data_IF_012825321884
#
_entry.id   IF_012825321884
#
_cell.length_a   1.000
_cell.length_b   1.000
_cell.length_c   1.000
_cell.angle_alpha   90.00
_cell.angle_beta   90.00
_cell.angle_gamma   90.00
#
_symmetry.space_group_name_H-M   'P 1'
#
loop_
_entity.id
_entity.type
_entity.pdbx_description
1 polymer ?
#
# COMPACT_ATOMS: atom_id res chain seq x y z
N UNK A 1 61.95 -2.92 9.42
CA UNK A 1 61.12 -2.80 8.58
C UNK A 1 59.96 -3.54 8.63
N UNK A 2 59.32 -2.66 8.85
CA UNK A 2 57.76 -2.85 8.85
C UNK A 2 56.76 -3.14 7.79
N UNK A 3 56.40 -4.72 7.75
CA UNK A 3 55.86 -4.67 6.91
C UNK A 3 54.27 -4.81 6.96
N UNK A 4 53.49 -3.85 6.19
CA UNK A 4 52.19 -3.30 6.50
C UNK A 4 51.60 -4.98 5.62
N UNK A 5 50.80 -5.27 5.53
CA UNK A 5 50.05 -6.61 5.03
C UNK A 5 48.41 -5.68 4.85
N UNK A 6 48.35 -5.45 3.84
CA UNK A 6 47.13 -5.31 2.58
C UNK A 6 46.45 -5.76 2.61
N UNK A 7 45.67 -6.34 3.69
CA UNK A 7 44.04 -7.12 3.04
C UNK A 7 43.50 -6.97 2.24
N UNK A 8 43.27 -7.12 0.74
CA UNK A 8 42.47 -6.97 -0.57
C UNK A 8 41.19 -7.81 0.05
N UNK A 9 40.29 -7.61 0.34
CA UNK A 9 39.22 -7.84 0.49
C UNK A 9 38.70 -7.69 -0.94
N UNK A 10 37.92 -8.95 -1.47
CA UNK A 10 37.62 -8.47 -2.83
C UNK A 10 36.03 -7.68 -2.77
N UNK A 11 36.24 -6.74 -3.56
CA UNK A 11 35.08 -5.97 -3.78
C UNK A 11 34.00 -6.96 -5.09
N UNK A 12 33.06 -6.96 -4.66
CA UNK A 12 31.79 -7.42 -5.17
C UNK A 12 31.62 -6.38 -6.02
N UNK A 13 31.22 -6.25 -7.33
CA UNK A 13 30.24 -5.12 -8.36
C UNK A 13 28.77 -5.64 -7.96
N UNK A 14 28.15 -4.51 -7.68
CA UNK A 14 27.09 -4.93 -7.53
C UNK A 14 26.09 -5.48 -8.48
N UNK A 15 25.16 -6.59 -8.72
CA UNK A 15 24.58 -6.76 -9.64
C UNK A 15 23.71 -6.46 -10.51
N UNK A 16 23.24 -6.51 -11.48
CA UNK A 16 22.43 -5.32 -12.06
C UNK A 16 21.09 -5.11 -11.28
N UNK A 17 20.42 -5.94 -11.05
CA UNK A 17 19.57 -6.35 -9.76
C UNK A 17 19.79 -5.24 -8.58
N UNK A 18 21.14 -5.18 -8.10
CA UNK A 18 21.49 -4.65 -6.76
C UNK A 18 21.28 -3.31 -7.48
N UNK A 19 21.77 -2.94 -8.50
CA UNK A 19 22.20 -1.25 -9.35
C UNK A 19 20.40 -0.80 -8.97
N UNK A 20 19.40 -1.26 -8.81
CA UNK A 20 17.87 -0.67 -9.40
C UNK A 20 17.62 -0.47 -8.11
N UNK A 21 17.86 -0.57 -6.74
CA UNK A 21 17.52 -0.53 -5.38
C UNK A 21 17.93 0.91 -5.05
N UNK A 22 17.37 1.46 -4.47
CA UNK A 22 17.39 3.02 -3.65
C UNK A 22 18.56 2.89 -2.31
N UNK A 23 18.12 1.64 -1.75
CA UNK A 23 19.16 1.40 -0.65
C UNK A 23 18.81 -0.19 -0.26
N UNK A 24 19.75 -1.02 0.09
CA UNK A 24 19.93 -2.41 0.37
C UNK A 24 19.77 -3.07 1.98
N UNK A 25 19.28 -1.79 2.59
CA UNK A 25 19.12 -2.12 4.10
C UNK A 25 18.49 -1.23 4.50
N UNK A 26 17.40 -1.41 6.07
CA UNK A 26 17.15 -0.54 6.87
C UNK A 26 16.87 -0.87 8.01
N UNK A 27 17.02 -0.40 8.96
CA UNK A 27 17.48 -0.19 10.70
C UNK A 27 15.88 0.23 11.04
N UNK A 28 14.91 -0.57 11.59
CA UNK A 28 13.47 -0.07 12.35
C UNK A 28 14.20 0.83 13.94
N UNK A 29 15.18 0.29 14.18
CA UNK A 29 15.87 0.73 15.58
C UNK A 29 15.21 0.26 16.38
N UNK A 30 15.23 0.63 17.87
CA UNK A 30 13.97 -0.16 18.90
C UNK A 30 12.95 -0.51 18.39
N UNK A 31 12.30 -1.17 18.63
CA UNK A 31 10.52 -1.15 18.45
C UNK A 31 10.14 -2.20 19.71
N UNK A 32 8.99 -1.85 20.20
CA UNK A 32 8.26 -2.49 21.13
C UNK A 32 8.21 -4.05 20.90
N UNK A 33 7.65 -5.23 21.91
CA UNK A 33 7.18 -6.39 21.59
C UNK A 33 5.68 -5.99 21.40
N UNK A 34 5.62 -6.88 19.96
CA UNK A 34 3.93 -7.14 19.58
C UNK A 34 4.02 -5.78 18.75
N UNK A 35 4.82 -5.00 18.49
CA UNK A 35 4.91 -4.04 16.94
C UNK A 35 4.68 -4.60 15.71
N UNK A 36 4.27 -4.10 14.73
CA UNK A 36 4.42 -4.91 13.52
C UNK A 36 4.65 -3.23 12.82
N UNK A 37 6.42 -3.52 12.19
CA UNK A 37 6.75 -2.31 11.66
C UNK A 37 6.98 -2.29 10.23
N UNK A 38 6.86 -1.17 9.30
CA UNK A 38 7.38 -1.85 8.01
C UNK A 38 8.16 -0.80 7.03
N UNK A 39 8.67 -1.15 5.92
CA UNK A 39 9.79 -0.50 5.30
C UNK A 39 9.59 -0.79 3.79
N UNK A 40 9.58 0.48 3.06
CA UNK A 40 9.38 -0.01 1.23
C UNK A 40 11.09 0.64 0.71
N UNK A 41 11.31 -0.54 0.41
CA UNK A 41 12.49 -0.60 -0.61
C UNK A 41 11.66 -0.15 -2.04
N UNK A 42 13.01 0.58 -2.47
CA UNK A 42 12.10 1.57 -4.08
C UNK A 42 12.87 0.72 -4.84
N UNK A 43 12.54 -0.11 -5.60
CA UNK A 43 13.42 -0.84 -7.20
C UNK A 43 12.53 0.55 -8.25
N UNK A 44 13.78 0.88 -9.47
CA UNK A 44 13.60 1.88 -10.23
C UNK A 44 14.53 0.79 -11.24
N UNK A 45 13.30 0.48 -12.02
CA UNK A 45 13.76 -0.02 -13.64
C UNK A 45 14.55 1.21 -14.78
N UNK A 46 15.64 0.91 -14.85
CA UNK A 46 16.58 1.75 -15.06
C UNK A 46 17.01 1.07 -16.82
N UNK A 47 16.36 0.04 -16.95
CA UNK A 47 16.41 -0.79 -18.00
C UNK A 47 15.62 -0.57 -19.02
N UNK A 48 16.00 -0.47 -20.18
CA UNK A 48 15.06 -0.37 -21.32
C UNK A 48 14.26 -1.61 -22.01
N UNK A 49 14.23 -2.28 -20.77
CA UNK A 49 12.72 -3.82 -20.75
C UNK A 49 12.38 -3.90 -19.44
N UNK A 50 11.15 -4.47 -20.11
CA UNK A 50 10.52 -4.99 -18.22
C UNK A 50 11.00 -5.69 -17.82
N UNK A 51 11.24 -5.45 -16.41
CA UNK A 51 11.45 -6.82 -15.05
C UNK A 51 10.22 -7.21 -14.19
N UNK A 52 10.39 -8.50 -14.28
CA UNK A 52 9.89 -9.13 -13.47
C UNK A 52 10.36 -9.61 -12.23
N UNK A 53 9.65 -9.30 -10.99
CA UNK A 53 9.81 -10.06 -9.74
C UNK A 53 8.86 -11.70 -9.64
N UNK A 54 9.94 -12.08 -9.40
CA UNK A 54 9.43 -13.80 -9.37
C UNK A 54 9.19 -14.19 -7.95
N UNK A 55 9.74 -13.81 -6.63
CA UNK A 55 9.53 -13.99 -5.27
C UNK A 55 10.22 -13.03 -4.62
N UNK A 56 9.61 -13.18 -3.39
CA UNK A 56 10.34 -12.46 -2.03
C UNK A 56 9.73 -13.12 -0.93
N UNK A 57 11.38 -13.08 -0.52
CA UNK A 57 11.46 -14.56 0.50
C UNK A 57 12.30 -14.14 1.77
N UNK A 58 11.75 -14.31 2.84
CA UNK A 58 12.57 -13.96 3.85
C UNK A 58 13.32 -15.06 4.63
N UNK A 59 14.32 -14.29 5.48
CA UNK A 59 15.54 -15.57 6.24
C UNK A 59 14.72 -15.81 7.42
N UNK A 60 13.69 -15.59 7.90
CA UNK A 60 13.72 -15.78 9.30
C UNK A 60 11.82 -15.33 9.34
N UNK A 61 10.99 -16.41 10.11
CA UNK A 61 9.54 -15.89 9.87
C UNK A 61 9.32 -14.56 10.86
N UNK A 62 10.07 -13.87 11.57
CA UNK A 62 9.74 -12.79 12.14
C UNK A 62 9.80 -11.51 10.66
N UNK A 63 10.09 -11.58 9.59
CA UNK A 63 9.93 -10.28 8.77
C UNK A 63 8.94 -11.60 7.83
N UNK A 64 8.14 -10.58 6.97
CA UNK A 64 7.45 -11.10 5.61
C UNK A 64 8.07 -10.07 4.06
N UNK A 65 8.20 -10.26 3.30
CA UNK A 65 8.48 -9.66 2.37
C UNK A 65 7.45 -9.63 0.89
N UNK A 66 6.55 -8.82 0.61
CA UNK A 66 6.25 -8.59 -1.00
C UNK A 66 6.00 -7.16 -1.72
N UNK A 67 6.18 -7.94 -3.13
CA UNK A 67 6.52 -6.80 -4.16
C UNK A 67 4.69 -6.28 -4.29
N UNK A 68 4.90 -4.65 -4.70
CA UNK A 68 3.35 -4.48 -4.74
C UNK A 68 3.04 -4.54 -6.17
N UNK A 69 3.53 -4.53 -7.02
CA UNK A 69 3.65 -4.95 -8.71
C UNK A 69 4.85 -6.25 -9.09
N UNK A 70 4.05 -7.01 -9.63
CA UNK A 70 5.03 -8.12 -10.19
C UNK A 70 5.74 -7.56 -11.30
N UNK A 71 5.53 -6.83 -12.26
CA UNK A 71 6.32 -6.31 -12.93
C UNK A 71 6.50 -4.96 -13.42
N UNK A 72 7.75 -4.84 -13.28
CA UNK A 72 8.07 -2.99 -13.57
C UNK A 72 8.63 -2.52 -14.78
N UNK A 73 7.82 -1.77 -15.64
CA UNK A 73 8.16 -1.60 -16.75
C UNK A 73 9.25 -0.51 -17.50
N UNK A 74 9.61 -0.44 -18.22
CA UNK A 74 10.97 0.81 -18.49
C UNK A 74 10.70 1.90 -17.69
N UNK A 75 11.38 2.56 -17.08
CA UNK A 75 11.61 3.73 -16.19
C UNK A 75 10.35 4.32 -15.34
N UNK A 76 10.23 2.95 -14.60
CA UNK A 76 8.92 2.89 -13.75
C UNK A 76 9.35 2.30 -12.60
N UNK A 77 8.70 2.50 -11.23
CA UNK A 77 9.19 2.39 -9.89
C UNK A 77 8.38 1.13 -9.49
N UNK A 78 8.74 -0.34 -8.61
CA UNK A 78 7.80 -0.47 -8.02
C UNK A 78 8.27 -0.63 -6.48
N UNK A 79 7.60 -0.85 -5.27
CA UNK A 79 7.65 -1.27 -4.36
C UNK A 79 7.95 -2.48 -3.32
N UNK A 80 8.90 -2.81 -2.99
CA UNK A 80 9.47 -3.63 -1.88
C UNK A 80 8.80 -4.05 -0.56
N UNK A 81 7.90 -4.38 -0.08
CA UNK A 81 7.46 -3.83 1.30
C UNK A 81 8.34 -5.19 1.91
N UNK A 82 8.61 -4.85 3.29
CA UNK A 82 8.77 -5.45 4.50
C UNK A 82 8.35 -5.31 5.48
N UNK A 83 7.83 -6.25 6.40
CA UNK A 83 7.03 -6.41 7.03
C UNK A 83 7.61 -7.19 8.39
N UNK A 84 8.30 -6.39 9.57
CA UNK A 84 8.47 -7.38 10.69
C UNK A 84 7.55 -7.37 11.66
N UNK A 85 6.92 -8.44 12.05
CA UNK A 85 6.06 -8.79 13.16
C UNK A 85 6.61 -9.34 14.33
N UNK A 86 6.72 -8.41 15.53
CA UNK A 86 7.68 -8.48 16.44
C UNK A 86 6.99 -9.95 17.69
N UNK A 87 5.95 -9.77 17.70
CA UNK A 87 4.73 -10.43 18.64
C UNK A 87 5.19 -11.49 19.20
N UNK A 88 6.31 -12.74 18.38
CA UNK A 88 6.87 -13.16 19.16
C UNK A 88 8.51 -13.32 19.00
N UNK A 89 8.91 -12.34 19.60
CA UNK A 89 10.28 -12.33 19.30
C UNK A 89 10.91 -10.94 20.54
N UNK A 90 12.13 -11.04 20.56
CA UNK A 90 12.83 -9.95 21.42
C UNK A 90 14.27 -9.94 20.90
N UNK A 91 14.83 -9.19 21.38
CA UNK A 91 15.89 -8.61 21.46
C UNK A 91 16.74 -8.43 19.99
N UNK A 92 17.96 -8.24 19.58
CA UNK A 92 18.10 -7.84 18.37
C UNK A 92 18.02 -8.83 17.48
N UNK A 93 17.32 -8.20 16.30
CA UNK A 93 17.04 -9.41 14.34
C UNK A 93 17.47 -9.01 13.59
N UNK A 94 18.10 -9.87 12.51
CA UNK A 94 18.29 -9.56 11.66
C UNK A 94 17.95 -10.24 10.20
N UNK A 95 17.32 -9.58 9.79
CA UNK A 95 16.50 -10.62 8.10
C UNK A 95 17.22 -9.87 7.06
N UNK A 96 17.16 -10.71 6.00
CA UNK A 96 17.77 -11.02 4.82
C UNK A 96 16.32 -11.74 4.16
N UNK A 97 15.80 -10.20 3.38
CA UNK A 97 14.89 -10.57 2.21
C UNK A 97 15.73 -10.82 0.78
N UNK A 98 15.42 -11.80 0.27
CA UNK A 98 15.91 -12.26 -1.02
C UNK A 98 14.59 -12.12 -2.31
N UNK A 99 15.39 -11.37 -3.18
CA UNK A 99 14.25 -11.03 -4.25
C UNK A 99 14.78 -11.24 -5.41
N UNK A 100 13.97 -12.56 -5.98
CA UNK A 100 14.27 -13.46 -7.43
C UNK A 100 14.08 -12.19 -8.69
N UNK A 101 14.72 -11.89 -9.73
CA UNK A 101 14.19 -10.99 -10.66
C UNK A 101 14.74 -11.48 -12.16
N UNK A 102 13.49 -11.58 -13.25
CA UNK A 102 13.98 -12.03 -14.23
C UNK A 102 13.76 -10.49 -15.37
N UNK A 103 14.31 -10.51 -16.36
CA UNK A 103 14.04 -9.72 -17.72
C UNK A 103 13.39 -10.26 -18.35
N UNK A 104 12.79 -9.34 -19.23
CA UNK A 104 11.81 -9.56 -20.97
C UNK A 104 12.92 -10.92 -21.75
N UNK A 105 14.54 -10.12 -21.47
CA UNK A 105 15.30 -11.17 -22.10
C UNK A 105 15.52 -12.15 -21.70
N UNK A 106 15.06 -12.53 -20.47
CA UNK A 106 15.74 -13.68 -20.15
C UNK A 106 16.30 -13.56 -19.01
N UNK A 107 17.60 -12.62 -19.02
CA UNK A 107 18.29 -12.41 -17.50
C UNK A 107 17.77 -12.41 -16.28
N UNK A 108 18.24 -13.40 -15.18
CA UNK A 108 18.10 -13.49 -13.62
C UNK A 108 19.19 -12.55 -12.97
N UNK A 109 18.42 -12.29 -12.01
CA UNK A 109 19.40 -12.37 -10.57
C UNK A 109 18.56 -12.12 -9.07
N UNK A 110 19.25 -12.26 -8.42
CA UNK A 110 18.93 -12.22 -6.62
C UNK A 110 19.20 -11.07 -6.43
N UNK A 111 18.71 -10.23 -5.82
CA UNK A 111 18.60 -9.09 -4.94
C UNK A 111 18.73 -9.71 -3.17
N UNK A 112 19.32 -8.86 -2.27
CA UNK A 112 19.62 -9.34 -0.84
C UNK A 112 19.18 -7.53 -0.10
N UNK A 113 18.33 -8.08 0.44
CA UNK A 113 17.43 -6.92 0.99
C UNK A 113 17.50 -7.02 2.41
N UNK A 114 18.52 -6.16 3.32
CA UNK A 114 18.74 -6.42 4.89
C UNK A 114 17.63 -5.60 5.66
N UNK A 115 17.16 -6.00 6.96
CA UNK A 115 16.45 -5.09 7.80
C UNK A 115 16.65 -5.65 9.02
N UNK A 116 16.88 -4.63 9.76
CA UNK A 116 17.55 -5.26 11.21
C UNK A 116 16.58 -3.89 11.99
N UNK A 117 16.43 -4.60 13.48
CA UNK A 117 15.72 -3.67 14.74
C UNK A 117 16.42 -4.70 16.35
N UNK A 118 16.09 -3.84 16.95
CA UNK A 118 15.96 -4.21 18.26
C UNK A 118 14.65 -4.60 19.03
N UNK A 119 14.16 -5.76 19.60
CA UNK A 119 12.85 -5.93 19.75
C UNK A 119 12.81 -5.93 21.69
N UNK A 120 12.45 -4.67 21.46
CA UNK A 120 12.35 -4.41 23.51
C UNK A 120 11.01 -5.19 23.85
N UNK A 121 11.79 -6.01 25.21
CA UNK A 121 10.76 -6.69 25.74
C UNK A 121 10.19 -5.73 27.25
N UNK A 122 10.99 -4.86 27.56
CA UNK A 122 10.11 -3.91 27.95
C UNK A 122 8.59 -2.83 27.78
N UNK A 123 8.70 -2.72 26.75
CA UNK A 123 7.97 -1.93 26.03
C UNK A 123 6.15 -2.96 25.49
N UNK A 124 5.41 -2.88 26.02
CA UNK A 124 4.53 -4.13 25.29
C UNK A 124 3.41 -3.34 24.77
N UNK A 125 3.32 -3.70 23.45
CA UNK A 125 1.61 -3.30 23.37
C UNK A 125 0.90 -4.46 22.93
N UNK A 126 -0.58 -3.86 23.45
CA UNK A 126 -1.80 -4.94 23.25
C UNK A 126 -3.32 -4.01 22.82
N UNK A 127 -3.45 -4.28 21.37
CA UNK A 127 -3.18 -5.70 20.50
C UNK A 127 -1.78 -4.55 20.07
N UNK A 128 -0.77 -5.39 19.26
CA UNK A 128 0.12 -5.01 18.55
C UNK A 128 0.14 -3.44 17.44
N UNK A 129 -1.19 -3.74 16.97
CA UNK A 129 -1.50 -3.04 15.92
C UNK A 129 -3.20 -2.42 15.92
N UNK A 130 -3.69 -1.48 15.06
CA UNK A 130 -4.77 -0.97 15.15
C UNK A 130 -5.61 -1.57 13.66
N UNK A 131 -6.38 -2.41 14.29
CA UNK A 131 -6.92 -2.70 12.36
C UNK A 131 -8.52 -2.71 12.56
N UNK A 132 -9.21 -1.63 11.78
CA UNK A 132 -10.37 -1.19 11.74
C UNK A 132 -11.11 -2.29 10.77
N UNK A 133 -10.27 -2.65 10.14
CA UNK A 133 -11.32 -4.26 9.11
C UNK A 133 -11.77 -3.46 8.06
N UNK A 134 -12.81 -4.15 7.52
CA UNK A 134 -14.09 -3.65 6.70
C UNK A 134 -14.93 -2.20 6.90
N UNK A 135 -15.16 -1.06 6.50
CA UNK A 135 -15.24 -0.11 7.26
C UNK A 135 -16.60 1.01 6.18
N UNK A 136 -17.75 0.77 6.34
CA UNK A 136 -18.61 1.52 5.34
C UNK A 136 -18.49 2.99 5.67
N UNK A 137 -18.06 4.12 4.58
CA UNK A 137 -17.79 5.23 4.40
C UNK A 137 -19.19 5.87 5.83
N UNK A 138 -18.11 6.80 6.46
CA UNK A 138 -19.19 7.79 7.39
C UNK A 138 -19.09 7.34 8.72
N UNK A 139 -18.72 5.65 8.83
CA UNK A 139 -18.63 4.92 10.22
C UNK A 139 -17.32 5.77 11.05
N UNK A 140 -17.23 5.44 12.26
CA UNK A 140 -16.75 6.22 13.26
C UNK A 140 -16.05 4.84 14.49
N UNK A 141 -15.73 3.62 13.78
CA UNK A 141 -15.16 2.53 14.69
C UNK A 141 -14.33 3.12 15.67
N UNK A 142 -13.94 2.86 17.04
CA UNK A 142 -12.82 3.64 17.84
C UNK A 142 -12.10 1.65 18.30
N UNK A 143 -10.80 1.83 18.19
CA UNK A 143 -9.87 0.54 18.63
C UNK A 143 -9.20 1.36 19.49
N UNK A 144 -9.08 0.41 21.09
CA UNK A 144 -8.11 0.50 22.03
C UNK A 144 -6.96 -0.35 22.01
N UNK A 145 -5.79 0.46 22.42
CA UNK A 145 -4.48 -0.53 22.70
C UNK A 145 -4.07 0.21 23.68
N UNK A 146 -3.27 -0.55 24.73
CA UNK A 146 -2.37 -0.38 25.81
C UNK A 146 -1.17 -0.14 25.17
N UNK A 147 -0.54 0.65 26.40
CA UNK A 147 1.31 0.71 26.29
C UNK A 147 1.57 0.37 27.56
N UNK A 148 2.51 -0.46 27.83
CA UNK A 148 2.96 -0.65 28.81
C UNK A 148 4.60 -0.85 29.02
N UNK A 149 4.82 -0.09 29.70
CA UNK A 149 6.43 0.13 29.80
C UNK A 149 6.62 -0.58 31.54
N UNK A 150 7.86 -1.57 31.66
CA UNK A 150 8.20 -2.31 32.84
C UNK A 150 9.45 -1.31 33.51
N UNK A 151 9.46 -1.35 34.60
CA UNK A 151 10.77 -1.20 35.32
C UNK A 151 11.45 0.45 34.85
N UNK A 152 10.57 1.37 34.15
CA UNK A 152 11.06 2.62 34.32
C UNK A 152 9.83 3.72 34.70
N UNK A 153 10.35 3.40 35.82
CA UNK A 153 8.57 4.69 36.24
C UNK A 153 9.15 6.56 35.97
N UNK A 154 10.22 6.83 35.47
CA UNK A 154 10.50 7.99 34.69
C UNK A 154 10.14 8.27 33.42
N UNK A 155 9.86 6.93 32.92
CA UNK A 155 9.62 6.87 31.19
C UNK A 155 8.18 7.66 30.95
N UNK A 156 8.46 8.31 29.76
CA UNK A 156 6.32 8.86 29.74
C UNK A 156 6.37 9.04 27.84
N UNK A 157 5.10 8.31 27.47
CA UNK A 157 4.70 8.93 26.35
C UNK A 157 3.95 10.48 26.26
N UNK A 158 5.07 10.99 25.40
CA UNK A 158 5.20 12.56 25.37
C UNK A 158 3.92 13.06 24.87
N UNK A 159 3.35 12.34 23.51
CA UNK A 159 2.19 12.77 22.55
C UNK A 159 2.06 11.52 21.44
N UNK A 160 0.84 11.64 20.98
CA UNK A 160 0.31 11.08 19.89
C UNK A 160 0.73 11.61 18.74
N UNK A 161 1.37 11.13 17.53
CA UNK A 161 1.17 12.03 16.15
C UNK A 161 1.16 11.06 14.90
N UNK A 162 -0.08 11.73 14.52
CA UNK A 162 -0.22 11.08 12.88
C UNK A 162 -0.21 11.98 11.71
N UNK A 163 0.00 11.69 10.63
CA UNK A 163 -0.11 12.09 9.33
C UNK A 163 -1.36 12.10 8.37
N UNK A 164 -2.13 11.06 8.95
CA UNK A 164 -3.14 10.54 8.71
C UNK A 164 -4.60 11.53 9.10
N UNK A 165 -4.86 11.99 7.80
CA UNK A 165 -6.05 13.17 8.41
C UNK A 165 -7.07 12.37 8.77
N UNK A 166 -7.36 10.96 8.24
CA UNK A 166 -8.51 10.47 8.78
C UNK A 166 -8.69 9.96 9.88
N UNK A 167 -7.59 9.79 10.46
CA UNK A 167 -7.15 9.44 11.95
C UNK A 167 -7.69 10.14 12.87
N UNK A 168 -8.61 9.99 13.87
CA UNK A 168 -7.87 10.94 15.28
C UNK A 168 -8.06 10.26 16.79
N UNK A 169 -7.15 10.52 17.66
CA UNK A 169 -6.81 9.65 18.67
C UNK A 169 -6.67 10.30 19.84
N UNK A 170 -6.85 9.53 21.17
CA UNK A 170 -6.47 10.38 22.88
C UNK A 170 -5.29 9.68 23.24
N UNK A 171 -3.87 9.92 23.79
CA UNK A 171 -3.34 9.37 24.44
C UNK A 171 -3.59 9.73 26.58
N UNK A 172 -3.75 8.77 26.90
CA UNK A 172 -3.92 8.73 28.24
C UNK A 172 -3.32 8.16 29.17
N UNK A 173 -2.23 8.48 30.04
CA UNK A 173 -2.03 7.58 30.96
C UNK A 173 -2.69 7.27 32.23
N UNK A 174 -2.86 5.75 32.44
CA UNK A 174 -3.74 4.83 33.27
C UNK A 174 -2.95 4.58 34.60
N UNK A 175 -1.86 4.27 34.76
CA UNK A 175 -1.16 3.57 35.61
C UNK A 175 0.23 4.13 35.63
N UNK A 176 0.62 4.85 37.11
CA UNK A 176 2.37 5.23 37.16
C UNK A 176 2.32 3.99 38.72
N UNK A 177 3.10 3.48 38.66
CA UNK A 177 4.14 2.78 39.88
C UNK A 177 5.36 2.82 39.17
N UNK A 178 5.88 1.82 40.58
CA UNK A 178 8.00 2.08 39.99
C UNK A 178 7.81 0.65 39.22
N UNK A 179 6.79 -0.27 39.10
CA UNK A 179 6.79 -1.15 38.39
C UNK A 179 6.20 -1.43 36.80
N UNK A 180 5.60 -0.18 36.77
CA UNK A 180 4.71 -0.37 35.23
C UNK A 180 4.14 1.64 35.45
N UNK A 181 4.79 1.57 33.85
CA UNK A 181 3.63 2.81 33.39
C UNK A 181 2.57 2.60 32.21
N UNK A 182 1.61 2.87 32.47
CA UNK A 182 0.88 2.24 31.49
C UNK A 182 -0.06 3.63 30.69
N UNK A 183 -0.31 3.63 29.78
CA UNK A 183 -0.79 4.72 28.81
C UNK A 183 -2.09 3.64 28.03
N UNK A 184 -3.42 4.30 27.95
CA UNK A 184 -4.39 3.53 26.84
C UNK A 184 -4.24 4.74 25.66
N UNK A 185 -4.16 4.34 24.06
CA UNK A 185 -4.17 4.49 23.32
C UNK A 185 -5.82 4.31 22.72
N UNK A 186 -6.53 5.10 22.76
CA UNK A 186 -8.02 5.36 21.67
C UNK A 186 -7.71 5.66 20.11
N UNK A 187 -8.07 5.26 19.02
CA UNK A 187 -7.83 5.91 17.85
C UNK A 187 -9.40 5.56 17.40
N UNK A 188 -9.84 6.27 16.87
CA UNK A 188 -10.87 6.14 15.62
C UNK A 188 -10.84 6.82 14.30
N UNK A 189 -11.71 6.13 13.27
CA UNK A 189 -11.89 6.43 11.90
C UNK A 189 -12.63 7.62 12.10
N UNK A 190 -12.58 8.47 11.12
CA UNK A 190 -13.31 9.56 11.09
C UNK A 190 -14.28 9.48 9.93
N UNK A 191 -15.44 10.71 10.14
CA UNK A 191 -16.59 10.00 9.37
C UNK A 191 -16.41 10.73 7.76
N UNK A 192 -15.02 11.54 7.51
CA UNK A 192 -15.05 12.13 6.25
C UNK A 192 -13.71 11.14 5.79
N UNK A 193 -13.34 9.53 6.20
CA UNK A 193 -12.29 9.55 5.94
C UNK A 193 -12.41 8.55 4.23
N UNK A 194 -11.65 8.98 3.35
CA UNK A 194 -12.25 8.88 2.01
C UNK A 194 -12.11 7.41 1.69
N UNK A 195 -12.74 6.73 0.89
CA UNK A 195 -13.27 5.40 0.57
C UNK A 195 -12.05 5.15 0.17
N UNK A 196 -11.50 3.50 0.27
CA UNK A 196 -10.28 3.17 -0.36
C UNK A 196 -9.44 2.45 0.59
N UNK A 197 -8.06 1.79 0.76
CA UNK A 197 -7.08 1.40 1.69
C UNK A 197 -6.46 2.10 3.01
N UNK A 198 -6.45 2.10 4.12
CA UNK A 198 -5.94 2.99 5.05
C UNK A 198 -4.98 2.06 5.33
N UNK A 199 -3.52 2.58 5.68
CA UNK A 199 -2.41 1.98 5.59
C UNK A 199 -1.40 2.65 5.99
N UNK A 200 -1.23 3.56 7.39
CA UNK A 200 -0.41 4.45 7.83
C UNK A 200 0.08 4.14 9.46
N UNK A 201 1.07 4.63 9.66
CA UNK A 201 1.67 4.72 11.11
C UNK A 201 1.37 5.95 12.22
N UNK A 202 0.61 5.60 13.23
CA UNK A 202 0.93 6.68 14.30
C UNK A 202 1.95 6.33 15.35
N UNK A 203 2.82 6.98 15.35
CA UNK A 203 3.94 7.46 16.00
C UNK A 203 3.73 7.73 17.98
N UNK A 204 4.19 7.35 18.82
CA UNK A 204 4.06 7.88 19.97
C UNK A 204 5.28 7.97 20.69
N UNK A 205 5.49 9.34 20.56
CA UNK A 205 6.68 10.28 21.09
C UNK A 205 7.17 9.64 22.69
N UNK A 206 7.93 9.18 23.11
CA UNK A 206 8.59 9.40 24.19
C UNK A 206 9.92 9.99 24.80
N UNK A 207 10.12 9.87 25.68
CA UNK A 207 11.44 10.17 26.52
C UNK A 207 12.70 9.31 26.59
N UNK A 208 12.18 8.06 26.05
CA UNK A 208 13.01 7.16 26.17
C UNK A 208 14.09 6.92 24.91
N UNK A 209 15.96 7.73 25.45
CA UNK A 209 16.56 7.55 24.14
C UNK A 209 16.75 6.44 23.79
N UNK A 210 16.50 5.00 24.05
CA UNK A 210 16.58 3.87 22.94
C UNK A 210 15.20 3.72 22.39
N UNK A 211 14.26 4.16 22.77
CA UNK A 211 13.23 3.88 22.02
C UNK A 211 12.16 5.66 21.90
N UNK A 212 12.44 6.25 21.33
CA UNK A 212 11.85 8.03 21.28
C UNK A 212 10.68 8.14 20.41
N UNK A 213 10.41 7.25 19.80
CA UNK A 213 9.25 6.66 18.91
C UNK A 213 8.61 5.65 18.75
N UNK A 214 7.22 5.35 18.80
CA UNK A 214 7.01 3.78 18.94
C UNK A 214 5.86 3.79 17.89
N UNK A 215 5.98 3.25 17.02
CA UNK A 215 5.46 3.39 15.35
C UNK A 215 4.59 2.16 15.88
N UNK A 216 2.89 2.53 15.62
CA UNK A 216 1.70 1.58 15.65
C UNK A 216 1.15 2.04 13.91
N UNK A 217 1.65 0.87 13.44
CA UNK A 217 0.63 0.15 12.44
C UNK A 217 -1.54 -0.03 12.06
N UNK A 218 -1.57 1.28 11.58
CA UNK A 218 -3.23 1.63 11.50
C UNK A 218 -3.66 0.86 10.17
N UNK A 219 -4.56 0.11 10.31
CA UNK A 219 -5.08 -0.52 9.04
C UNK A 219 -6.73 -0.39 8.71
N UNK A 220 -7.30 -0.25 7.34
CA UNK A 220 -8.42 0.36 7.61
C UNK A 220 -8.92 -0.11 5.81
N UNK A 221 -9.97 -1.11 5.39
CA UNK A 221 -10.68 -0.65 3.98
C UNK A 221 -11.73 0.04 4.24
N UNK A 222 -11.71 1.34 3.89
CA UNK A 222 -12.92 2.21 3.72
C UNK A 222 -14.08 1.91 2.40
N UNK A 223 -15.28 1.12 2.60
CA UNK A 223 -15.74 0.72 1.38
C UNK A 223 -16.67 2.08 1.11
N UNK A 224 -16.79 2.80 -0.42
CA UNK A 224 -16.92 4.02 -0.78
C UNK A 224 -18.48 3.39 -1.47
N UNK A 225 -19.42 4.73 -0.96
CA UNK A 225 -21.09 4.02 -1.73
C UNK A 225 -20.58 3.71 -2.63
N UNK A 226 -20.49 4.12 -3.39
CA UNK A 226 -20.51 3.54 -5.17
C UNK A 226 -19.46 2.70 -5.47
N UNK A 227 -20.07 1.70 -6.22
CA UNK A 227 -19.48 0.35 -6.63
C UNK A 227 -20.00 0.07 -8.14
N UNK A 228 -18.82 -0.26 -8.45
CA UNK A 228 -18.68 -0.58 -10.36
C UNK A 228 -18.40 -1.41 -10.48
N UNK A 229 -19.26 -2.28 -11.62
CA UNK A 229 -19.49 -4.06 -12.19
C UNK A 229 -19.37 -4.04 -13.51
N UNK A 230 -18.88 -4.45 -14.35
CA UNK A 230 -17.46 -4.85 -13.73
C UNK A 230 -16.68 -3.97 -13.92
N UNK A 231 -14.98 -4.47 -12.96
CA UNK A 231 -14.51 -3.16 -13.07
C UNK A 231 -13.21 -3.14 -14.82
N UNK A 232 -13.17 -4.07 -14.98
CA UNK A 232 -12.15 -4.36 -17.02
C UNK A 232 -13.43 -4.97 -17.43
N UNK A 233 -13.76 -4.10 -18.46
CA UNK A 233 -15.19 -4.81 -19.38
C UNK A 233 -14.50 -5.17 -20.80
N UNK A 234 -13.75 -6.21 -21.19
CA UNK A 234 -13.88 -7.02 -22.09
C UNK A 234 -14.70 -7.02 -23.05
N UNK A 235 -14.72 -6.60 -24.38
CA UNK A 235 -15.22 -6.25 -25.15
C UNK A 235 -15.41 -7.51 -26.35
N UNK A 236 -13.60 -8.13 -26.56
CA UNK A 236 -13.51 -9.18 -27.40
C UNK A 236 -12.84 -8.49 -28.84
N UNK A 237 -13.23 -9.59 -29.52
CA UNK A 237 -12.24 -9.15 -30.87
C UNK A 237 -13.52 -8.44 -31.91
N UNK A 238 -12.94 -7.12 -32.60
CA UNK A 238 -13.88 -6.58 -33.48
C UNK A 238 -13.69 -6.49 -34.83
N UNK A 239 -14.31 -6.68 -36.02
CA UNK A 239 -14.05 -6.27 -37.34
C UNK A 239 -13.91 -4.78 -37.09
N UNK A 240 -13.42 -3.90 -38.39
CA UNK A 240 -12.82 -2.82 -38.99
C UNK A 240 -13.72 -1.99 -38.92
N UNK A 241 -15.37 -2.67 -39.24
CA UNK A 241 -16.57 -1.90 -39.90
C UNK A 241 -17.54 -2.55 -38.54
N UNK A 242 -17.14 -3.17 -37.40
CA UNK A 242 -18.11 -3.54 -36.61
C UNK A 242 -17.87 -2.93 -35.50
N UNK A 243 -19.10 -2.21 -34.68
CA UNK A 243 -19.14 -1.73 -33.49
C UNK A 243 -19.55 -2.92 -32.45
N UNK A 244 -18.36 -2.27 -31.55
CA UNK A 244 -18.56 -3.51 -29.78
C UNK A 244 -19.01 -2.51 -29.10
N UNK A 245 -20.10 -3.13 -28.14
CA UNK A 245 -20.81 -2.30 -27.23
C UNK A 245 -20.82 -3.52 -25.66
N UNK A 246 -20.80 -2.52 -24.33
CA UNK A 246 -21.14 -3.33 -23.27
C UNK A 246 -21.27 -2.37 -21.94
N UNK A 247 -21.42 -2.80 -21.17
CA UNK A 247 -22.58 -2.13 -20.10
C UNK A 247 -21.34 -2.26 -18.82
N UNK A 248 -21.71 -1.15 -17.93
CA UNK A 248 -21.29 -0.87 -16.83
C UNK A 248 -22.60 -0.55 -15.92
N UNK A 249 -22.64 -1.50 -14.55
CA UNK A 249 -23.64 -0.71 -13.39
C UNK A 249 -22.98 -0.14 -12.52
N UNK A 250 -23.14 1.04 -12.18
CA UNK A 250 -22.70 1.83 -11.01
C UNK A 250 -24.13 1.89 -9.69
N UNK A 251 -23.53 1.17 -9.12
CA UNK A 251 -24.75 1.25 -7.94
C UNK A 251 -23.93 1.96 -6.29
N UNK A 252 -25.39 3.02 -5.92
CA UNK A 252 -24.59 3.58 -4.79
C UNK A 252 -25.63 2.93 -3.82
N UNK A 253 -25.50 3.18 -2.56
CA UNK A 253 -26.23 3.29 -1.48
C UNK A 253 -27.35 4.33 -1.24
N UNK A 254 -26.56 5.55 -1.80
CA UNK A 254 -28.30 6.55 -2.17
C UNK A 254 -28.48 6.88 -3.56
N UNK A 255 -29.10 7.54 -4.01
CA UNK A 255 -29.40 8.00 -4.61
C UNK A 255 -28.35 8.86 -5.14
N UNK A 256 -27.22 9.27 -6.07
CA UNK A 256 -26.72 10.02 -6.97
C UNK A 256 -26.87 9.65 -8.40
N UNK A 257 -25.48 11.31 -8.68
CA UNK A 257 -26.20 11.31 -10.06
C UNK A 257 -24.80 11.61 -10.53
N UNK A 258 -24.45 11.21 -11.83
CA UNK A 258 -22.60 11.31 -12.56
C UNK A 258 -23.08 12.50 -13.20
N UNK A 259 -21.70 13.42 -13.15
CA UNK A 259 -21.83 14.88 -13.67
C UNK A 259 -20.73 14.74 -14.18
N UNK A 260 -19.59 14.25 -14.31
CA UNK A 260 -19.08 13.88 -15.99
C UNK A 260 -18.26 12.40 -15.68
N UNK A 261 -18.11 12.77 -16.95
CA UNK A 261 -17.46 11.07 -17.60
C UNK A 261 -16.26 11.68 -18.33
N UNK A 262 -15.00 11.14 -18.20
CA UNK A 262 -13.74 11.25 -19.24
C UNK A 262 -13.14 10.15 -19.18
N UNK A 263 -12.24 10.17 -20.42
CA UNK A 263 -11.63 9.43 -20.93
C UNK A 263 -12.50 8.61 -22.48
N UNK A 264 -13.43 9.18 -23.24
CA UNK A 264 -14.08 9.05 -24.22
C UNK A 264 -12.97 9.60 -25.83
N UNK A 265 -13.42 9.61 -26.36
CA UNK A 265 -12.69 9.83 -28.16
C UNK A 265 -11.86 8.25 -28.36
N UNK A 266 -11.25 8.58 -29.26
CA UNK A 266 -10.17 7.04 -30.08
C UNK A 266 -10.99 6.19 -30.23
N UNK A 267 -12.32 6.30 -31.29
CA UNK A 267 -13.49 5.37 -31.22
C UNK A 267 -14.05 5.15 -30.03
N UNK A 268 -13.86 5.63 -28.62
CA UNK A 268 -14.53 5.01 -27.75
C UNK A 268 -15.33 6.06 -26.84
N UNK A 269 -16.91 5.67 -26.89
CA UNK A 269 -17.73 6.30 -26.06
C UNK A 269 -18.18 5.75 -25.06
N UNK A 270 -18.95 6.14 -23.07
CA UNK A 270 -19.44 5.83 -22.19
C UNK A 270 -20.20 6.71 -22.05
N UNK A 271 -21.87 6.10 -22.15
CA UNK A 271 -22.98 7.59 -22.53
C UNK A 271 -24.05 6.63 -21.02
N UNK A 272 -24.32 7.14 -19.96
CA UNK A 272 -25.38 6.94 -19.27
C UNK A 272 -26.72 6.83 -19.68
N UNK A 273 -27.08 5.60 -19.22
CA UNK A 273 -28.57 5.14 -19.62
C UNK A 273 -29.51 6.94 -19.54
N UNK A 274 -29.54 7.60 -18.40
CA UNK A 274 -30.13 9.14 -18.25
C UNK A 274 -29.58 9.75 -17.21
N UNK A 275 -29.92 11.14 -17.55
CA UNK A 275 -29.09 11.93 -16.09
C UNK A 275 -29.88 11.83 -14.66
N UNK A 276 -30.95 10.95 -14.32
CA UNK A 276 -31.78 11.38 -13.39
C UNK A 276 -30.99 10.85 -11.76
N UNK A 277 -31.35 11.38 -11.01
CA UNK A 277 -30.63 10.98 -9.77
C UNK A 277 -31.34 9.62 -9.41
N UNK A 278 -30.12 8.81 -9.19
CA UNK A 278 -30.85 7.32 -8.61
C UNK A 278 -29.77 6.39 -8.17
N UNK A 279 -30.30 4.97 -7.65
CA UNK A 279 -29.62 4.44 -6.86
C UNK A 279 -28.69 3.17 -7.74
N UNK A 280 -29.01 3.12 -8.85
CA UNK A 280 -28.48 2.16 -10.35
C UNK A 280 -28.29 2.83 -11.47
N UNK A 281 -27.27 3.65 -11.72
CA UNK A 281 -26.76 3.86 -13.19
C UNK A 281 -26.50 2.38 -14.15
N UNK A 282 -26.68 2.66 -15.37
CA UNK A 282 -26.03 1.57 -16.35
C UNK A 282 -25.23 2.74 -17.78
N UNK A 283 -24.14 1.99 -17.45
CA UNK A 283 -23.78 3.22 -18.78
C UNK A 283 -22.88 2.18 -19.87
N UNK A 284 -23.31 2.55 -20.90
CA UNK A 284 -23.07 1.73 -21.86
C UNK A 284 -21.92 2.28 -22.75
N UNK A 285 -20.90 1.30 -22.78
CA UNK A 285 -19.81 1.49 -23.77
C UNK A 285 -19.98 1.13 -24.97
N UNK A 286 -19.57 1.73 -26.00
CA UNK A 286 -19.30 1.31 -27.59
C UNK A 286 -17.95 1.81 -28.03
N UNK A 287 -17.71 0.78 -28.71
CA UNK A 287 -16.24 1.47 -29.53
C UNK A 287 -16.36 0.96 -30.87
N UNK A 288 -16.31 2.01 -31.52
CA UNK A 288 -15.95 2.18 -32.85
C UNK A 288 -14.92 2.52 -33.64
N UNK A 289 -14.09 1.30 -34.30
CA UNK A 289 -13.17 1.00 -35.25
C UNK A 289 -12.73 2.44 -36.06
N UNK A 290 -13.78 2.66 -36.94
CA UNK A 290 -13.69 3.31 -37.40
C UNK A 290 -13.39 5.04 -37.27
N UNK A 291 -13.84 4.97 -35.89
CA UNK A 291 -13.55 6.58 -35.22
C UNK A 291 -12.27 6.55 -34.66
N UNK A 292 -11.37 5.13 -34.39
CA UNK A 292 -10.41 4.85 -33.78
C UNK A 292 -8.62 5.28 -34.69
N UNK A 293 -8.38 5.54 -34.31
CA UNK A 293 -6.68 5.93 -35.18
C UNK A 293 -5.42 4.48 -34.68
N UNK A 294 -6.11 4.30 -33.13
CA UNK A 294 -5.06 2.98 -32.98
C UNK A 294 -5.92 1.32 -33.36
N UNK A 295 -5.16 0.55 -33.91
CA UNK A 295 -5.41 -0.99 -33.83
C UNK A 295 -5.09 -1.96 -33.06
N UNK A 296 -5.45 -3.18 -33.14
CA UNK A 296 -4.69 -4.29 -32.06
C UNK A 296 -5.18 -4.39 -30.93
N UNK A 297 -4.48 -4.65 -30.16
CA UNK A 297 -4.68 -4.66 -28.38
C UNK A 297 -5.22 -3.53 -27.86
N UNK A 298 -6.03 -2.71 -27.73
CA UNK A 298 -6.12 -1.75 -27.10
C UNK A 298 -6.80 -1.53 -25.54
N UNK A 299 -6.52 -0.84 -24.84
CA UNK A 299 -6.63 -0.85 -23.08
C UNK A 299 -7.38 0.90 -23.28
N UNK A 300 -9.22 1.21 -22.55
CA UNK A 300 -9.13 2.46 -22.26
C UNK A 300 -9.62 2.66 -21.02
N UNK A 301 -9.36 3.45 -19.67
CA UNK A 301 -9.47 3.97 -18.76
C UNK A 301 -10.40 5.31 -18.68
N UNK A 302 -11.85 5.13 -18.30
CA UNK A 302 -12.76 6.12 -18.05
C UNK A 302 -12.84 6.29 -16.64
N UNK A 303 -12.95 7.71 -16.50
CA UNK A 303 -12.92 8.68 -15.05
C UNK A 303 -14.58 8.73 -15.26
N UNK A 304 -15.21 8.29 -14.08
CA UNK A 304 -16.74 8.53 -14.13
C UNK A 304 -16.60 9.68 -12.44
N UNK A 305 -17.32 10.76 -12.40
CA UNK A 305 -17.21 11.54 -11.33
C UNK A 305 -18.67 11.92 -10.95
N UNK A 306 -19.36 11.89 -9.39
CA UNK A 306 -20.36 11.90 -9.25
C UNK A 306 -20.36 12.71 -8.17
N UNK A 307 -22.22 12.97 -7.90
CA UNK A 307 -22.24 14.26 -7.24
C UNK A 307 -22.04 13.56 -5.44
N UNK A 308 -21.69 12.26 -4.70
CA UNK A 308 -21.52 12.01 -3.92
C UNK A 308 -19.98 12.66 -3.35
N UNK A 309 -20.61 13.03 -1.60
CA UNK A 309 -19.49 13.63 -1.33
C UNK A 309 -18.11 13.00 -0.94
N UNK A 310 -17.09 13.49 -1.25
CA UNK A 310 -15.82 12.55 -0.75
C UNK A 310 -15.62 11.12 -1.28
N UNK A 311 -16.60 10.69 -2.56
CA UNK A 311 -15.90 9.41 -3.07
C UNK A 311 -15.20 9.46 -4.39
N UNK A 312 -14.39 9.02 -4.57
CA UNK A 312 -13.36 9.05 -5.18
C UNK A 312 -13.61 8.81 -6.57
N UNK A 313 -13.26 9.20 -7.59
CA UNK A 313 -13.65 9.02 -9.02
C UNK A 313 -13.64 7.84 -9.63
N UNK A 314 -14.32 7.11 -9.83
CA UNK A 314 -14.39 5.77 -10.31
C UNK A 314 -13.88 5.64 -11.62
N UNK A 315 -13.03 4.73 -11.47
CA UNK A 315 -12.32 4.23 -12.44
C UNK A 315 -12.50 2.96 -13.68
N UNK A 316 -13.21 3.04 -14.51
CA UNK A 316 -13.33 1.80 -15.19
C UNK A 316 -12.37 1.63 -16.99
N UNK A 317 -12.36 0.15 -16.71
CA UNK A 317 -11.37 -0.06 -18.03
C UNK A 317 -12.02 -0.88 -18.57
N UNK A 318 -12.13 -0.51 -20.03
CA UNK A 318 -12.37 -1.34 -21.18
C UNK A 318 -10.93 -1.82 -22.07
N UNK A 319 -11.15 -3.24 -22.62
CA UNK A 319 -10.46 -3.71 -23.42
C UNK A 319 -10.65 -4.39 -24.53
N UNK A 320 -9.85 -4.12 -25.78
CA UNK A 320 -10.66 -4.53 -26.90
C UNK A 320 -9.74 -5.02 -27.60
N UNK A 321 -10.15 -6.08 -28.80
CA UNK A 321 -8.98 -5.96 -29.77
C UNK A 321 -9.60 -5.65 -31.35
N UNK A 322 -8.94 -4.69 -32.06
CA UNK A 322 -9.41 -3.94 -32.72
C UNK A 322 -8.47 -4.49 -34.38
N UNK A 323 -9.56 -5.34 -35.02
CA UNK A 323 -8.97 -5.75 -36.02
C UNK A 323 -8.10 -4.71 -37.38
N UNK A 324 -6.72 -5.29 -37.80
CA UNK A 324 -6.19 -4.53 -38.49
C UNK A 324 -6.92 -3.57 -40.13
#
# INVERSE_FOLDING_TARGET
>A
MLGVVLVSGPIRAASWGESLFAEQGHDFGAVPRGAIVRHHFVLTNRLNEPITILDVRASCGCTTGRALASTVPPGKTALIEALMDTRNFVGPKATTLTISLITASGRQDEVRLGVKSNILSDIVLNPGSIDFGVVSKGQTPTVTLTIDRLGAPAWRAERMVSTCRALEGSLVETTRTADTVGYRLTVSLKPDAPAGSIRDEIHILTNDPEAPSLPILVTAQVRGELTATPSVLALGHTASSGAATGRYLIRGATPFTITKIEGTGDGFQLIPDDANRKTLHVLTLSYRPEEATARGDLARTFRVHTDVPGEPTLELQATVHAAP
#
